data_IF_317425915528
#
_entry.id   IF_317425915528
#
_cell.length_a   1.000
_cell.length_b   1.000
_cell.length_c   1.000
_cell.angle_alpha   90.00
_cell.angle_beta   90.00
_cell.angle_gamma   90.00
#
_symmetry.space_group_name_H-M   'P 1'
#
loop_
_entity.id
_entity.type
_entity.pdbx_description
1 polymer ?
#
# COMPACT_ATOMS: atom_id res chain seq x y z
N UNK A 1 -27.17 -4.18 57.11
CA UNK A 1 -27.34 -4.29 55.76
C UNK A 1 -26.10 -3.94 55.30
N UNK A 2 -25.19 -4.42 54.56
CA UNK A 2 -23.73 -3.92 53.72
C UNK A 2 -23.99 -3.92 52.02
N UNK A 3 -24.23 -3.16 51.44
CA UNK A 3 -24.34 -2.93 50.20
C UNK A 3 -23.12 -3.28 49.22
N UNK A 4 -22.93 -4.13 48.11
CA UNK A 4 -21.88 -4.40 47.31
C UNK A 4 -21.65 -3.08 46.68
N UNK A 5 -20.60 -2.11 46.59
CA UNK A 5 -19.80 -1.37 46.03
C UNK A 5 -19.49 -2.09 44.20
N UNK A 6 -20.16 -2.32 43.41
CA UNK A 6 -20.13 -2.97 42.56
C UNK A 6 -18.97 -1.53 41.70
N UNK A 7 -17.99 -1.97 41.45
CA UNK A 7 -16.76 -1.44 40.60
C UNK A 7 -17.11 -1.10 39.13
N UNK A 8 -17.29 -0.26 38.53
CA UNK A 8 -17.70 -0.27 36.82
C UNK A 8 -16.68 -0.92 36.44
N UNK A 9 -16.47 -1.17 35.47
CA UNK A 9 -15.13 -1.83 34.32
C UNK A 9 -15.10 -0.47 33.46
N UNK A 10 -13.51 -0.27 34.27
CA UNK A 10 -12.59 0.75 33.22
C UNK A 10 -12.50 0.48 32.63
N UNK A 11 -13.04 1.12 31.19
CA UNK A 11 -12.67 1.26 29.51
C UNK A 11 -11.50 1.50 29.10
N UNK A 12 -10.47 0.47 28.87
CA UNK A 12 -9.35 1.08 28.32
C UNK A 12 -9.40 1.82 27.44
N UNK A 13 -8.49 2.47 26.90
CA UNK A 13 -8.49 3.47 26.22
C UNK A 13 -8.08 2.77 24.70
N UNK A 14 -9.14 3.19 23.96
CA UNK A 14 -8.97 2.37 22.42
C UNK A 14 -8.06 3.42 21.83
N UNK A 15 -6.55 2.53 21.82
CA UNK A 15 -5.33 3.06 20.81
C UNK A 15 -5.83 3.22 19.71
N UNK A 16 -6.61 3.95 18.74
CA UNK A 16 -6.36 4.18 17.29
C UNK A 16 -5.83 3.44 16.58
N UNK A 17 -5.06 2.58 15.79
CA UNK A 17 -4.48 2.17 14.87
C UNK A 17 -3.79 3.04 14.60
N UNK A 18 -2.66 3.44 13.90
CA UNK A 18 -2.01 4.63 13.19
C UNK A 18 -2.84 4.10 12.11
N UNK A 19 -3.77 5.17 11.30
CA UNK A 19 -4.32 5.69 10.10
C UNK A 19 -3.05 5.80 9.16
N UNK A 20 -2.38 5.13 8.54
CA UNK A 20 -1.30 5.02 7.85
C UNK A 20 -1.72 5.31 6.18
N UNK A 21 -2.34 6.82 5.91
CA UNK A 21 -2.78 7.29 4.32
C UNK A 21 -1.38 6.78 3.73
N UNK A 22 -1.29 6.07 2.78
CA UNK A 22 -0.21 5.58 1.59
C UNK A 22 -0.55 6.66 0.35
N UNK A 23 0.40 7.77 -0.03
CA UNK A 23 0.38 8.47 -1.09
C UNK A 23 1.02 7.80 -1.94
N UNK A 24 0.15 7.87 -3.27
CA UNK A 24 0.70 7.36 -4.73
C UNK A 24 0.38 8.37 -5.36
N UNK A 25 1.48 7.76 -6.69
CA UNK A 25 1.68 8.27 -7.68
C UNK A 25 1.38 7.55 -9.24
N UNK A 26 0.00 8.08 -9.72
CA UNK A 26 0.01 7.73 -11.02
C UNK A 26 0.84 8.04 -12.40
N UNK A 27 1.25 7.33 -12.70
CA UNK A 27 2.40 7.79 -13.66
C UNK A 27 1.82 7.12 -15.51
N UNK A 28 1.41 7.42 -16.47
CA UNK A 28 1.22 7.23 -17.77
C UNK A 28 2.31 7.71 -18.47
N UNK A 29 3.09 6.63 -19.23
CA UNK A 29 4.57 7.42 -19.80
C UNK A 29 4.47 6.49 -21.28
N UNK A 30 4.34 7.28 -22.25
CA UNK A 30 3.96 6.67 -23.71
C UNK A 30 5.94 7.21 -24.22
N UNK A 31 6.28 5.84 -24.70
CA UNK A 31 7.11 5.91 -26.09
C UNK A 31 6.42 5.77 -27.33
N UNK A 32 7.35 6.99 -27.83
CA UNK A 32 6.41 7.42 -29.44
C UNK A 32 7.27 6.36 -30.14
N UNK A 33 8.66 5.94 -30.41
CA UNK A 33 9.52 5.40 -30.83
C UNK A 33 9.34 3.71 -30.38
N UNK A 34 8.80 3.06 -29.58
CA UNK A 34 8.44 1.90 -29.29
C UNK A 34 7.35 1.03 -29.78
N UNK A 35 7.51 -0.10 -30.79
CA UNK A 35 6.52 -0.60 -31.37
C UNK A 35 6.19 -1.72 -30.93
N UNK A 36 4.39 -1.83 -30.10
CA UNK A 36 4.27 -2.81 -28.99
C UNK A 36 3.93 -4.00 -29.65
N UNK A 37 4.70 -4.74 -30.81
CA UNK A 37 4.43 -5.64 -31.34
C UNK A 37 5.92 -6.55 -30.72
N UNK A 38 7.27 -5.60 -30.47
CA UNK A 38 7.88 -5.84 -30.11
C UNK A 38 7.85 -6.77 -28.16
N UNK A 39 6.34 -6.44 -27.81
CA UNK A 39 5.79 -6.84 -26.80
C UNK A 39 5.47 -7.90 -26.90
N UNK A 40 5.23 -8.66 -27.96
CA UNK A 40 5.19 -10.24 -27.90
C UNK A 40 5.53 -11.33 -28.03
N UNK A 41 7.42 -10.56 -27.82
CA UNK A 41 8.23 -11.51 -27.34
C UNK A 41 8.71 -11.30 -26.06
N UNK A 42 8.54 -12.27 -24.90
CA UNK A 42 8.30 -12.37 -23.61
C UNK A 42 9.57 -11.95 -22.83
N UNK A 43 10.49 -12.11 -23.92
CA UNK A 43 12.16 -11.91 -23.46
C UNK A 43 12.54 -10.43 -23.32
N UNK A 44 11.95 -9.79 -24.46
CA UNK A 44 11.95 -8.42 -24.30
C UNK A 44 11.05 -7.69 -23.49
N UNK A 45 9.79 -8.45 -23.06
CA UNK A 45 8.58 -7.43 -22.36
C UNK A 45 9.14 -7.98 -20.92
N UNK A 46 9.90 -8.96 -20.32
CA UNK A 46 10.47 -9.04 -19.27
C UNK A 46 11.74 -8.17 -19.22
N UNK A 47 12.63 -7.92 -20.14
CA UNK A 47 13.82 -7.03 -19.84
C UNK A 47 13.38 -5.61 -19.71
N UNK A 48 12.46 -5.11 -21.10
CA UNK A 48 11.97 -3.82 -21.00
C UNK A 48 11.49 -3.79 -19.36
N UNK A 49 10.15 -4.48 -18.85
CA UNK A 49 9.61 -4.23 -17.41
C UNK A 49 10.68 -3.92 -16.32
N UNK A 50 11.48 -5.24 -16.38
CA UNK A 50 12.44 -4.79 -15.09
C UNK A 50 13.37 -3.20 -15.65
N UNK A 51 13.92 -2.67 -16.34
CA UNK A 51 14.40 -1.86 -16.90
C UNK A 51 13.78 -0.23 -16.59
N UNK A 52 12.49 -0.48 -17.37
CA UNK A 52 11.30 0.43 -16.45
C UNK A 52 11.40 0.33 -14.87
N UNK A 53 11.01 -0.60 -14.72
CA UNK A 53 11.02 -0.21 -13.05
C UNK A 53 11.97 0.14 -12.19
N UNK A 54 13.24 -0.49 -12.64
CA UNK A 54 14.71 0.39 -11.93
C UNK A 54 14.55 1.23 -12.55
N UNK A 55 14.58 1.91 -13.39
CA UNK A 55 14.74 3.64 -13.78
C UNK A 55 13.82 3.99 -12.88
N UNK A 56 12.29 3.87 -12.48
CA UNK A 56 11.23 4.50 -12.02
C UNK A 56 11.65 4.46 -10.45
N UNK A 57 12.45 3.32 -9.89
CA UNK A 57 12.54 2.67 -8.56
C UNK A 57 13.73 3.98 -8.14
N UNK A 58 14.92 4.36 -9.14
CA UNK A 58 16.01 4.74 -8.42
C UNK A 58 15.61 6.57 -8.69
N UNK A 59 14.96 6.89 -9.80
CA UNK A 59 14.22 8.01 -9.64
C UNK A 59 13.57 8.70 -8.25
N UNK A 60 12.37 7.59 -8.16
CA UNK A 60 11.47 8.03 -7.07
C UNK A 60 12.07 7.67 -5.76
N UNK A 61 13.39 7.30 -5.77
CA UNK A 61 13.61 6.25 -4.34
C UNK A 61 13.33 5.52 -3.81
N UNK A 62 12.34 4.89 -4.22
CA UNK A 62 11.57 3.60 -3.54
C UNK A 62 11.96 2.51 -4.20
N UNK A 63 11.66 0.90 -3.58
CA UNK A 63 12.04 -0.10 -3.78
C UNK A 63 11.10 -0.73 -5.30
N UNK A 64 11.63 -1.04 -5.97
CA UNK A 64 10.83 -1.78 -7.26
C UNK A 64 9.29 -2.73 -6.80
N UNK A 65 9.33 -3.30 -5.47
CA UNK A 65 7.98 -3.87 -5.20
C UNK A 65 6.76 -2.52 -4.91
N UNK A 66 7.33 -1.55 -5.16
CA UNK A 66 6.16 -0.75 -5.06
C UNK A 66 5.83 0.48 -5.95
N UNK A 67 6.27 -0.47 -7.04
CA UNK A 67 6.01 -0.29 -8.58
C UNK A 67 4.92 -1.34 -9.15
N UNK A 68 3.73 -0.82 -9.37
CA UNK A 68 2.58 -2.30 -9.91
C UNK A 68 2.45 -1.07 -11.84
N UNK A 69 2.78 -1.82 -12.56
CA UNK A 69 2.28 -1.77 -13.65
C UNK A 69 0.86 -2.15 -14.14
N UNK A 70 0.03 -1.18 -14.31
CA UNK A 70 -1.69 -1.55 -14.66
C UNK A 70 -2.02 -1.93 -15.56
N UNK A 71 -1.44 -0.89 -16.74
CA UNK A 71 -2.06 -1.14 -18.44
C UNK A 71 -0.70 -0.92 -19.42
N UNK A 72 -1.01 -1.75 -20.28
CA UNK A 72 0.26 -0.93 -21.82
C UNK A 72 -0.78 -1.03 -22.83
N UNK A 73 -0.79 -0.17 -23.29
CA UNK A 73 -1.97 0.24 -24.75
C UNK A 73 -1.21 0.57 -25.94
N UNK A 74 -1.86 0.40 -27.21
CA UNK A 74 -1.11 0.23 -28.28
C UNK A 74 -1.57 1.89 -28.81
N UNK A 75 -0.37 2.06 -30.05
CA UNK A 75 -0.44 3.47 -30.38
C UNK A 75 0.51 4.32 -30.67
N UNK A 76 1.16 4.18 -29.40
CA UNK A 76 2.44 4.73 -28.71
C UNK A 76 2.11 3.96 -27.20
N UNK A 77 3.59 3.36 -26.90
CA UNK A 77 3.20 2.32 -25.68
C UNK A 77 2.77 2.98 -24.59
N UNK A 78 2.02 3.19 -24.30
CA UNK A 78 0.99 3.53 -22.65
C UNK A 78 0.97 2.45 -22.16
N UNK A 79 2.41 3.64 -20.39
CA UNK A 79 2.48 2.52 -19.89
C UNK A 79 1.72 3.05 -18.82
N UNK A 80 1.13 2.71 -17.97
CA UNK A 80 0.16 3.22 -16.42
C UNK A 80 0.74 2.52 -15.50
N UNK A 81 1.25 3.37 -14.62
CA UNK A 81 1.91 2.68 -13.51
C UNK A 81 2.08 3.45 -12.12
N UNK A 82 1.63 2.26 -11.06
CA UNK A 82 1.44 3.04 -9.56
C UNK A 82 2.30 2.79 -9.18
N UNK A 83 3.19 4.43 -8.27
CA UNK A 83 4.15 4.11 -7.67
C UNK A 83 3.63 4.40 -6.55
N UNK A 84 4.12 3.00 -5.27
CA UNK A 84 4.08 3.77 -3.64
C UNK A 84 4.70 4.75 -3.27
N UNK A 85 4.31 5.51 -1.80
CA UNK A 85 5.59 6.26 -1.43
C UNK A 85 5.34 6.15 0.12
N UNK A 86 6.15 6.03 1.25
CA UNK A 86 5.34 5.75 2.62
C UNK A 86 5.00 6.94 2.71
N UNK A 87 4.05 6.81 4.14
CA UNK A 87 2.99 7.81 4.44
C UNK A 87 3.70 9.23 5.42
N UNK A 88 4.74 9.08 5.00
CA UNK A 88 5.66 10.47 5.48
C UNK A 88 6.33 11.45 4.30
N UNK A 89 5.70 11.28 3.05
CA UNK A 89 6.74 11.45 1.68
C UNK A 89 5.34 11.81 0.64
N UNK A 90 5.04 12.97 1.45
CA UNK A 90 3.42 13.88 0.14
C UNK A 90 4.57 14.52 -1.13
N UNK A 91 5.78 15.48 0.02
CA UNK A 91 6.52 16.18 -0.27
C UNK A 91 7.37 15.26 -1.69
N UNK A 92 7.83 14.41 -1.50
CA UNK A 92 8.75 13.42 -2.10
C UNK A 92 7.98 12.57 -3.21
N UNK A 93 6.38 12.15 -3.37
CA UNK A 93 5.60 11.78 -3.80
C UNK A 93 5.40 13.59 -5.22
N UNK A 94 5.31 14.60 -4.48
CA UNK A 94 4.89 15.41 -5.56
C UNK A 94 6.09 16.07 -6.08
N UNK A 95 7.21 16.33 -5.64
CA UNK A 95 8.44 16.40 -6.41
C UNK A 95 8.56 15.23 -7.34
N UNK A 96 8.28 13.94 -7.28
CA UNK A 96 8.73 13.11 -8.52
C UNK A 96 7.61 13.31 -9.54
N UNK A 97 6.60 13.42 -9.08
CA UNK A 97 5.38 13.51 -10.21
C UNK A 97 5.58 14.71 -11.07
N UNK A 98 6.23 15.74 -10.64
CA UNK A 98 6.61 16.88 -11.29
C UNK A 98 7.58 16.65 -11.70
N UNK A 99 8.59 16.10 -11.31
CA UNK A 99 9.72 16.00 -12.37
C UNK A 99 9.74 14.59 -13.42
N UNK A 100 8.56 13.83 -13.22
CA UNK A 100 8.89 12.80 -14.15
C UNK A 100 7.69 13.74 -15.29
N UNK A 101 6.79 14.33 -15.12
CA UNK A 101 5.71 15.12 -15.80
C UNK A 101 6.49 16.77 -16.95
N UNK A 102 7.77 17.12 -16.05
CA UNK A 102 8.70 18.09 -16.81
C UNK A 102 9.67 17.52 -17.37
N UNK A 103 10.54 16.22 -17.10
CA UNK A 103 11.58 15.91 -17.87
C UNK A 103 11.39 14.22 -17.32
N UNK A 104 10.68 13.62 -18.12
CA UNK A 104 11.47 12.59 -18.10
C UNK A 104 11.98 11.58 -18.82
N UNK A 105 12.88 11.86 -19.31
CA UNK A 105 14.21 11.38 -20.16
C UNK A 105 15.01 11.67 -19.02
N UNK A 106 14.91 12.31 -17.70
CA UNK A 106 15.80 12.40 -16.64
C UNK A 106 15.37 11.27 -16.00
N UNK A 107 14.30 11.13 -15.33
CA UNK A 107 13.80 9.75 -15.02
C UNK A 107 14.18 8.32 -15.76
N UNK A 108 13.76 8.19 -16.91
CA UNK A 108 13.81 7.52 -17.88
C UNK A 108 15.64 6.92 -18.75
N UNK A 109 16.40 7.27 -17.85
CA UNK A 109 18.16 7.44 -18.15
C UNK A 109 18.25 6.29 -18.88
N UNK A 110 18.28 5.11 -18.53
CA UNK A 110 18.45 3.92 -19.44
C UNK A 110 17.48 3.42 -20.51
N UNK A 111 16.50 3.30 -20.57
CA UNK A 111 15.51 3.00 -21.41
C UNK A 111 15.06 4.59 -22.19
N UNK A 112 15.26 5.72 -22.09
CA UNK A 112 14.81 7.00 -22.92
C UNK A 112 16.11 7.00 -24.06
N UNK A 113 17.39 6.12 -23.88
CA UNK A 113 18.47 6.42 -24.88
C UNK A 113 17.97 5.64 -25.76
N UNK A 114 17.28 4.21 -25.10
CA UNK A 114 16.88 3.28 -26.49
C UNK A 114 15.68 3.10 -27.02
N UNK A 115 14.51 4.18 -26.21
CA UNK A 115 13.57 3.91 -27.24
C UNK A 115 13.03 5.11 -27.47
N UNK A 116 14.03 6.44 -27.56
CA UNK A 116 13.83 7.90 -28.12
C UNK A 116 12.60 8.18 -26.89
N UNK A 117 12.06 9.47 -28.09
CA UNK A 117 10.77 10.54 -27.29
C UNK A 117 9.88 9.85 -26.54
N UNK A 118 10.23 9.80 -24.62
CA UNK A 118 9.02 9.80 -23.96
C UNK A 118 8.55 10.86 -23.54
N UNK A 119 6.81 10.70 -23.68
CA UNK A 119 6.20 11.72 -22.62
C UNK A 119 5.73 11.06 -21.47
N UNK A 120 5.79 11.66 -20.27
CA UNK A 120 5.23 10.93 -19.08
C UNK A 120 3.68 11.90 -18.31
N UNK A 121 3.00 11.84 -17.91
CA UNK A 121 2.34 12.50 -17.21
C UNK A 121 2.10 11.86 -15.70
N UNK A 122 2.09 12.57 -14.58
CA UNK A 122 1.88 11.94 -13.49
C UNK A 122 1.09 12.81 -12.59
N UNK A 123 0.58 12.04 -11.95
CA UNK A 123 -0.71 12.74 -11.08
C UNK A 123 -0.37 12.46 -9.51
N UNK A 124 -0.27 13.13 -8.41
CA UNK A 124 -0.01 12.62 -6.96
C UNK A 124 -1.79 12.16 -6.74
N UNK A 125 -2.08 10.79 -5.74
CA UNK A 125 -3.08 10.78 -5.06
C UNK A 125 -2.92 10.03 -3.79
N UNK A 126 -3.78 10.54 -2.91
CA UNK A 126 -3.58 10.04 -1.69
C UNK A 126 -4.63 8.88 -1.70
N UNK A 127 -4.00 7.53 -1.19
CA UNK A 127 -5.13 6.51 -0.90
C UNK A 127 -6.17 6.29 0.28
N UNK A 128 -7.12 6.45 0.22
CA UNK A 128 -7.97 6.45 1.24
C UNK A 128 -7.72 5.47 2.22
N UNK A 129 -8.18 5.63 3.68
CA UNK A 129 -7.47 5.02 4.75
C UNK A 129 -8.23 3.41 4.61
N UNK A 130 -7.53 2.51 4.85
CA UNK A 130 -7.94 1.17 5.19
C UNK A 130 -8.18 1.00 6.27
N UNK A 131 -9.44 1.03 6.96
CA UNK A 131 -9.91 0.64 8.44
C UNK A 131 -10.32 -1.02 8.17
N UNK A 132 -9.20 -1.81 8.09
CA UNK A 132 -9.82 -3.09 8.39
C UNK A 132 -10.71 -3.42 10.16
N UNK A 133 -11.24 -3.76 10.21
CA UNK A 133 -12.32 -3.88 11.64
C UNK A 133 -12.24 -5.26 11.65
N UNK A 134 -10.42 -5.19 12.90
CA UNK A 134 -9.99 -5.70 14.16
C UNK A 134 -11.30 -6.32 15.17
N UNK A 135 -12.44 -7.42 14.63
CA UNK A 135 -13.44 -7.95 15.90
C UNK A 135 -12.81 -9.21 16.48
N UNK A 136 -12.10 -9.25 16.76
CA UNK A 136 -11.55 -10.42 17.90
C UNK A 136 -12.83 -10.69 19.68
N UNK A 137 -13.47 -11.12 19.41
CA UNK A 137 -13.92 -11.49 20.75
C UNK A 137 -13.67 -12.47 21.34
N UNK A 138 -12.60 -12.26 22.25
CA UNK A 138 -12.45 -13.46 23.46
C UNK A 138 -12.96 -13.31 24.59
N UNK A 139 -14.11 -13.83 24.37
CA UNK A 139 -15.08 -14.02 25.44
C UNK A 139 -15.13 -15.54 25.73
N UNK A 140 -13.68 -16.14 26.47
CA UNK A 140 -13.74 -16.88 26.96
C UNK A 140 -15.20 -17.51 28.06
N UNK A 141 -16.18 -17.97 28.28
CA UNK A 141 -16.69 -18.40 29.28
C UNK A 141 -16.42 -18.75 30.65
N UNK A 142 -16.27 -18.25 31.56
CA UNK A 142 -15.82 -18.75 32.71
C UNK A 142 -16.97 -19.67 33.08
N UNK A 143 -16.43 -20.66 33.42
CA UNK A 143 -17.54 -21.92 33.89
C UNK A 143 -17.26 -21.71 35.39
N UNK A 144 -18.19 -20.90 36.32
CA UNK A 144 -18.40 -21.61 38.24
C UNK A 144 -19.14 -22.24 38.07
N UNK A 145 -18.52 -23.37 39.01
CA UNK A 145 -18.86 -24.77 39.80
C UNK A 145 -19.35 -24.50 41.23
N UNK A 146 -20.37 -24.80 40.61
CA UNK A 146 -20.86 -25.04 42.56
C UNK A 146 -20.16 -25.74 43.16
N UNK A 147 -19.74 -25.32 44.32
CA UNK A 147 -19.06 -26.52 45.43
C UNK A 147 -19.98 -26.46 46.32
N UNK A 148 -21.33 -27.50 45.84
CA UNK A 148 -22.49 -27.88 47.48
C UNK A 148 -21.43 -28.94 47.87
N UNK A 149 -20.82 -28.11 49.25
CA UNK A 149 -20.51 -29.23 50.24
C UNK A 149 -21.50 -29.31 51.12
N UNK A 150 -22.35 -31.15 51.20
CA UNK A 150 -23.16 -31.34 52.40
C UNK A 150 -22.55 -31.56 53.55
N UNK A 151 -22.62 -30.41 54.61
CA UNK A 151 -22.48 -30.54 55.94
C UNK A 151 -23.46 -31.53 56.33
N UNK A 152 -22.80 -32.70 56.23
CA UNK A 152 -23.86 -34.13 57.61
C UNK A 152 -23.64 -33.32 58.96
N UNK A 153 -24.62 -33.75 59.48
CA UNK A 153 -25.17 -33.35 60.86
C UNK A 153 -24.01 -33.85 62.19
N UNK A 154 -24.38 -33.31 63.69
CA UNK A 154 -25.14 -34.26 64.65
C UNK A 154 -25.75 -33.65 65.19
N UNK A 155 -26.80 -34.22 65.86
CA UNK A 155 -27.68 -34.35 67.24
C UNK A 155 -27.05 -33.42 68.56
N UNK A 156 -28.20 -32.77 69.01
CA UNK A 156 -29.16 -32.86 70.51
C UNK A 156 -30.21 -32.91 70.87
#
# INVERSE_FOLDING_TARGET
TVSPTTSAPTASPTTLAPTVSSVRVAAAVTFKSLDIASFDDAGFKASFLASYKADLAASAGVPTSWITIDSIEAGSVVISATIGFGSESTDSADAFAATLSAAPQSVFSTIGTVYGDIEAAAVTGTAAPSVAPTLSPTASPTTVAPTVSPTRSPTT
#
